data_IF_174133633599
#
_entry.id   IF_174133633599
#
_cell.length_a   1.000
_cell.length_b   1.000
_cell.length_c   1.000
_cell.angle_alpha   90.00
_cell.angle_beta   90.00
_cell.angle_gamma   90.00
#
_symmetry.space_group_name_H-M   'P 1'
#
loop_
_entity.id
_entity.type
_entity.pdbx_description
1 polymer ?
#
# COMPACT_ATOMS: atom_id res chain seq x y z
N UNK A 1 -15.20 8.92 20.37
CA UNK A 1 -14.11 8.97 20.44
C UNK A 1 -12.71 7.76 20.56
N UNK A 2 -11.71 7.99 19.98
CA UNK A 2 -10.89 6.18 19.94
C UNK A 2 -10.51 6.32 21.73
N UNK A 3 -10.50 5.42 22.51
CA UNK A 3 -10.09 5.30 23.61
C UNK A 3 -7.99 4.43 23.80
N UNK A 4 -8.42 3.68 22.88
CA UNK A 4 -6.55 3.52 22.63
C UNK A 4 -6.41 3.09 21.02
N UNK A 5 -5.24 3.19 20.61
CA UNK A 5 -4.37 3.11 19.75
C UNK A 5 -3.02 2.61 19.85
N UNK A 6 -2.61 1.82 19.23
CA UNK A 6 -1.06 0.72 19.02
C UNK A 6 -0.56 1.51 17.55
N UNK A 7 0.71 1.67 17.40
CA UNK A 7 1.23 1.86 16.24
C UNK A 7 2.90 0.90 15.86
N UNK A 8 2.83 -0.20 15.42
CA UNK A 8 3.31 -1.61 15.59
C UNK A 8 4.04 -1.59 14.00
N UNK A 9 5.91 -1.11 14.42
CA UNK A 9 6.71 -1.07 13.12
C UNK A 9 7.27 -2.98 13.41
N UNK A 10 6.90 -3.58 12.37
CA UNK A 10 7.57 -5.37 12.53
C UNK A 10 8.87 -5.26 11.86
N UNK A 11 10.01 -5.70 12.23
CA UNK A 11 10.87 -6.27 11.37
C UNK A 11 10.99 -6.90 10.31
N UNK A 12 11.22 -7.02 9.05
CA UNK A 12 11.18 -6.91 7.58
C UNK A 12 12.02 -7.88 7.06
N UNK A 13 12.41 -8.85 7.89
CA UNK A 13 13.62 -9.88 6.76
C UNK A 13 15.04 -9.23 7.61
N UNK A 14 16.20 -9.49 7.46
CA UNK A 14 17.89 -8.85 7.50
C UNK A 14 18.11 -7.83 6.66
N UNK A 15 16.98 -7.20 5.38
CA UNK A 15 17.51 -6.03 4.52
C UNK A 15 16.59 -5.18 5.47
N UNK A 16 17.34 -3.55 5.08
CA UNK A 16 16.52 -2.59 5.21
C UNK A 16 15.74 -2.11 4.23
N UNK A 17 14.57 -3.05 3.91
CA UNK A 17 13.88 -2.72 2.74
C UNK A 17 12.66 -4.27 2.83
N UNK A 18 11.58 -2.94 2.83
CA UNK A 18 9.70 -3.48 2.63
C UNK A 18 9.27 -3.02 4.13
N UNK A 19 8.11 -2.74 3.87
CA UNK A 19 7.37 -2.57 5.48
C UNK A 19 6.05 -3.85 5.83
N UNK A 20 6.03 -3.49 7.42
CA UNK A 20 5.18 -4.31 7.58
C UNK A 20 4.73 -3.70 8.84
N UNK A 21 3.24 -2.70 9.18
CA UNK A 21 3.23 -1.89 9.93
C UNK A 21 1.59 -2.28 10.85
N UNK A 22 1.61 -2.64 11.62
CA UNK A 22 -0.43 -2.50 12.23
C UNK A 22 -0.43 -1.24 13.05
N UNK A 23 -1.38 -0.65 12.71
CA UNK A 23 -2.41 0.37 13.31
C UNK A 23 -3.42 -0.45 13.75
N UNK A 24 -3.18 -0.48 15.19
CA UNK A 24 -4.31 -0.89 15.89
C UNK A 24 -5.22 0.09 16.99
N UNK A 25 -6.58 0.26 16.70
CA UNK A 25 -7.48 1.86 17.56
C UNK A 25 -8.54 0.64 17.97
N UNK A 26 -8.76 1.10 19.33
CA UNK A 26 -10.16 0.81 20.09
C UNK A 26 -11.10 1.87 20.09
N UNK A 27 -12.39 1.85 19.73
CA UNK A 27 -13.20 2.89 20.11
C UNK A 27 -14.78 2.03 20.87
N UNK A 28 -15.08 3.15 21.59
CA UNK A 28 -16.38 2.46 22.27
C UNK A 28 -17.47 2.18 21.79
N UNK A 29 -17.50 2.13 19.91
CA UNK A 29 -18.65 2.10 19.05
C UNK A 29 -18.35 0.60 18.45
N UNK A 30 -17.19 0.84 17.72
CA UNK A 30 -16.53 -0.43 16.97
C UNK A 30 -15.92 -1.29 17.14
N UNK A 31 -15.80 -0.99 18.55
CA UNK A 31 -14.51 -1.73 19.55
C UNK A 31 -13.27 -1.75 18.90
N UNK A 32 -12.33 -2.97 18.79
CA UNK A 32 -11.04 -2.90 18.17
C UNK A 32 -10.87 -3.51 16.55
N UNK A 33 -10.12 -2.34 16.48
CA UNK A 33 -10.32 -2.53 14.73
C UNK A 33 -8.16 -2.59 15.06
N UNK A 34 -8.04 -3.71 13.49
CA UNK A 34 -7.12 -4.03 13.54
C UNK A 34 -6.50 -3.63 11.89
N UNK A 35 -5.60 -2.74 11.32
CA UNK A 35 -5.29 -2.20 10.20
C UNK A 35 -4.00 -2.76 10.13
N UNK A 36 -3.70 -3.61 9.19
CA UNK A 36 -2.05 -3.89 8.41
C UNK A 36 -2.06 -3.37 7.10
N UNK A 37 -0.83 -1.97 7.36
CA UNK A 37 -0.05 -1.77 6.18
C UNK A 37 1.03 -2.27 5.54
N UNK A 38 1.22 -2.80 4.69
CA UNK A 38 2.24 -3.77 4.03
C UNK A 38 2.10 -4.93 4.66
N UNK A 39 3.27 -5.98 3.94
CA UNK A 39 3.25 -7.09 4.81
C UNK A 39 4.44 -7.59 4.68
N UNK A 40 5.86 -6.71 4.41
CA UNK A 40 6.73 -6.85 3.72
C UNK A 40 7.21 -7.98 3.12
N UNK A 41 8.28 -8.73 3.58
CA UNK A 41 8.32 -10.13 2.55
C UNK A 41 7.89 -10.99 2.73
N UNK A 42 7.45 -12.69 2.35
CA UNK A 42 7.08 -13.83 2.28
C UNK A 42 7.14 -13.91 3.85
N UNK A 43 8.10 -14.36 4.55
CA UNK A 43 8.70 -14.78 5.73
C UNK A 43 8.09 -13.92 6.59
N UNK A 44 7.99 -12.55 6.42
CA UNK A 44 7.40 -12.01 7.49
C UNK A 44 6.08 -12.38 8.22
N UNK A 45 4.82 -13.12 7.29
CA UNK A 45 3.62 -13.72 7.64
C UNK A 45 3.70 -14.26 8.67
N UNK A 46 4.86 -14.67 8.91
CA UNK A 46 4.82 -15.43 10.38
C UNK A 46 5.31 -14.93 11.68
N UNK A 47 5.60 -13.30 11.28
CA UNK A 47 5.85 -12.93 12.12
C UNK A 47 5.02 -11.78 12.69
N UNK A 48 3.81 -11.17 11.52
CA UNK A 48 3.05 -10.76 11.66
C UNK A 48 1.71 -11.74 12.96
N UNK A 49 1.63 -13.10 12.04
CA UNK A 49 1.03 -14.23 13.21
C UNK A 49 1.39 -14.41 14.15
N UNK A 50 2.70 -14.41 14.75
CA UNK A 50 3.06 -14.46 16.30
C UNK A 50 2.81 -12.87 16.89
N UNK A 51 3.25 -11.93 16.02
CA UNK A 51 2.81 -10.77 16.50
C UNK A 51 1.62 -10.32 17.05
N UNK A 52 0.18 -10.91 16.40
CA UNK A 52 -1.17 -10.73 16.61
C UNK A 52 -1.42 -11.73 17.79
N UNK A 53 -1.05 -12.92 17.74
CA UNK A 53 -1.10 -13.71 18.51
C UNK A 53 -0.36 -13.03 20.08
N UNK A 54 0.91 -12.78 20.84
CA UNK A 54 1.01 -12.11 21.70
C UNK A 54 0.68 -10.71 22.11
N UNK A 55 0.62 -9.57 20.91
CA UNK A 55 0.39 -8.68 21.77
C UNK A 55 -1.28 -8.53 21.88
N UNK A 56 -2.13 -9.07 20.12
CA UNK A 56 -3.57 -8.50 20.03
C UNK A 56 -4.57 -9.42 20.71
N UNK A 57 -4.17 -10.30 21.97
CA UNK A 57 -5.18 -11.08 22.61
C UNK A 57 -5.14 -12.11 21.73
N UNK A 58 -4.54 -12.71 20.73
CA UNK A 58 -4.96 -14.04 19.65
C UNK A 58 -6.08 -13.70 18.69
N UNK A 59 -6.32 -12.90 18.79
CA UNK A 59 -7.36 -12.18 17.36
C UNK A 59 -6.96 -12.61 15.85
N UNK A 60 -7.93 -13.69 15.07
CA UNK A 60 -7.35 -14.20 13.71
C UNK A 60 -7.78 -13.38 12.85
N UNK A 61 -8.21 -11.90 13.20
CA UNK A 61 -8.56 -11.20 12.01
C UNK A 61 -7.89 -9.76 12.03
N UNK A 62 -7.96 -9.41 10.71
CA UNK A 62 -7.39 -7.97 10.11
C UNK A 62 -8.96 -7.19 9.43
N UNK A 63 -8.92 -6.03 9.99
CA UNK A 63 -10.20 -5.37 9.39
C UNK A 63 -9.93 -4.76 8.14
N UNK A 64 -8.45 -4.13 8.39
CA UNK A 64 -8.31 -3.31 7.23
C UNK A 64 -6.67 -3.82 6.80
N UNK A 65 -6.28 -4.98 5.58
CA UNK A 65 -5.03 -4.92 5.23
C UNK A 65 -5.21 -3.70 3.89
N UNK A 66 -4.06 -2.80 3.60
CA UNK A 66 -3.91 -1.79 2.93
C UNK A 66 -2.19 -2.45 2.45
N UNK A 67 -2.73 -2.30 0.71
CA UNK A 67 -1.13 -2.05 0.03
C UNK A 67 -0.45 -1.00 -0.11
N UNK A 68 0.58 -0.26 0.14
CA UNK A 68 1.10 1.15 -0.68
C UNK A 68 1.16 0.82 -1.89
N UNK A 69 2.26 -0.10 -2.35
CA UNK A 69 2.44 -0.23 -3.68
C UNK A 69 3.22 -1.69 -3.65
N UNK A 70 3.26 -2.70 -5.24
CA UNK A 70 3.43 -3.63 -5.63
C UNK A 70 4.65 -4.80 -5.53
N UNK A 71 5.61 -4.06 -4.57
CA UNK A 71 6.82 -4.07 -4.66
C UNK A 71 7.00 -5.79 -3.68
N UNK A 72 8.40 -6.05 -4.15
CA UNK A 72 8.54 -7.67 -3.44
C UNK A 72 8.40 -7.53 -1.73
N UNK A 73 9.05 -6.67 -1.44
CA UNK A 73 9.09 -6.36 -0.06
C UNK A 73 8.17 -5.64 1.17
N UNK A 74 7.21 -5.44 0.35
CA UNK A 74 5.71 -4.86 0.55
C UNK A 74 4.79 -6.00 0.25
N UNK A 75 4.30 -6.33 -1.07
CA UNK A 75 3.29 -7.17 -0.81
C UNK A 75 3.30 -8.44 -0.85
N UNK A 76 4.52 -9.45 -0.52
CA UNK A 76 4.74 -10.69 -1.16
C UNK A 76 4.31 -11.41 0.72
N UNK A 77 4.50 -10.76 1.76
CA UNK A 77 3.81 -11.47 3.41
C UNK A 77 2.33 -10.64 2.94
N UNK A 78 1.71 -10.32 2.12
CA UNK A 78 0.27 -9.92 2.36
C UNK A 78 -0.55 -11.01 1.67
N UNK A 79 0.27 -11.20 0.59
CA UNK A 79 -0.46 -12.59 -0.19
C UNK A 79 0.03 -14.13 0.33
N UNK A 80 0.77 -13.96 1.38
CA UNK A 80 0.67 -15.00 2.02
C UNK A 80 0.00 -15.20 3.23
N UNK A 81 -0.33 -14.09 3.74
CA UNK A 81 -1.22 -14.18 4.83
C UNK A 81 -2.55 -14.40 4.54
N UNK A 82 -3.10 -13.69 3.20
CA UNK A 82 -4.46 -14.83 2.66
C UNK A 82 -4.29 -16.08 2.03
N UNK A 83 -2.91 -16.81 1.35
CA UNK A 83 -2.84 -17.81 0.72
C UNK A 83 -2.92 -18.79 2.32
N UNK A 84 -2.57 -18.44 3.24
CA UNK A 84 -2.22 -19.64 4.33
C UNK A 84 -4.09 -19.44 5.05
N UNK A 85 -4.32 -18.33 4.91
CA UNK A 85 -6.25 -18.44 5.40
C UNK A 85 -6.12 -18.78 7.14
N UNK A 86 -5.28 -18.51 7.43
CA UNK A 86 -4.85 -18.59 9.62
C UNK A 86 -5.48 -17.76 10.09
N UNK A 87 -5.24 -16.34 9.25
CA UNK A 87 -5.84 -15.08 10.10
C UNK A 87 -6.91 -14.68 8.98
N UNK A 88 -7.66 -14.17 9.22
CA UNK A 88 -9.26 -13.46 8.53
C UNK A 88 -8.91 -12.15 8.12
N UNK A 89 -8.88 -12.01 7.09
CA UNK A 89 -9.11 -10.43 6.50
C UNK A 89 -10.43 -9.99 6.23
N UNK A 90 -10.63 -8.90 6.62
CA UNK A 90 -12.12 -8.70 5.68
C UNK A 90 -11.84 -7.69 4.77
N UNK A 91 -11.20 -6.52 4.61
CA UNK A 91 -10.76 -5.48 3.92
C UNK A 91 -9.39 -5.50 2.93
N UNK A 92 -9.55 -5.79 1.55
CA UNK A 92 -8.07 -5.21 1.28
C UNK A 92 -8.65 -4.03 0.36
N UNK A 93 -7.28 -2.86 0.70
CA UNK A 93 -7.32 -1.57 0.22
C UNK A 93 -5.65 -1.44 -0.75
N UNK A 94 -6.37 -1.83 -1.77
CA UNK A 94 -5.28 -1.79 -2.83
C UNK A 94 -5.89 -0.65 -4.43
N UNK A 95 -4.68 -0.53 -5.00
CA UNK A 95 -5.02 -0.10 -6.59
C UNK A 95 -4.73 -1.08 -7.73
N UNK A 96 -5.63 -1.48 -8.66
CA UNK A 96 -5.12 -2.38 -9.15
C UNK A 96 -5.02 -1.53 -10.69
N UNK A 97 -4.52 -1.86 -11.47
CA UNK A 97 -4.31 -0.70 -12.37
C UNK A 97 -5.05 -0.99 -13.70
N UNK A 98 -5.24 -2.42 -13.97
CA UNK A 98 -6.33 -2.73 -14.87
C UNK A 98 -7.42 -2.56 -14.51
N UNK A 99 -7.99 -1.92 -13.55
CA UNK A 99 -9.24 -1.02 -13.30
C UNK A 99 -9.62 -0.10 -13.87
N UNK A 100 -8.48 0.64 -13.95
CA UNK A 100 -8.53 1.91 -14.62
C UNK A 100 -7.98 2.29 -16.05
N UNK A 101 -7.71 0.48 -16.89
CA UNK A 101 -7.63 0.78 -18.38
C UNK A 101 -8.72 1.39 -19.21
N UNK A 102 -9.91 1.64 -19.04
CA UNK A 102 -10.80 2.36 -19.81
C UNK A 102 -10.23 3.98 -19.78
N UNK A 103 -10.37 4.38 -17.77
CA UNK A 103 -9.89 5.88 -17.89
C UNK A 103 -8.48 6.17 -18.56
N UNK A 104 -7.59 5.62 -18.68
CA UNK A 104 -6.26 5.14 -19.33
C UNK A 104 -6.12 5.66 -21.06
N UNK A 105 -7.03 4.67 -21.54
CA UNK A 105 -7.57 5.19 -22.90
C UNK A 105 -8.59 6.52 -23.42
N UNK A 106 -9.40 6.03 -22.82
CA UNK A 106 -10.67 7.29 -22.75
C UNK A 106 -9.47 9.16 -22.63
N UNK A 107 -8.71 8.82 -21.73
CA UNK A 107 -8.18 10.20 -21.23
C UNK A 107 -6.92 10.21 -21.94
N UNK A 108 -6.81 9.75 -23.55
CA UNK A 108 -5.70 9.58 -24.12
C UNK A 108 -4.26 10.27 -23.43
N UNK A 109 -4.18 8.91 -22.30
CA UNK A 109 -3.17 8.67 -21.99
C UNK A 109 -1.75 8.19 -22.49
N UNK A 110 -2.35 7.50 -23.67
CA UNK A 110 -1.80 6.52 -24.83
C UNK A 110 -1.81 7.17 -25.87
N UNK A 111 -0.87 7.44 -27.01
CA UNK A 111 -1.23 7.95 -27.95
C UNK A 111 -1.19 7.41 -29.56
N UNK A 112 -0.57 5.83 -29.41
CA UNK A 112 -0.78 4.62 -29.64
C UNK A 112 -1.71 3.56 -29.51
N UNK A 113 -2.41 4.06 -28.58
CA UNK A 113 -3.37 2.42 -27.73
C UNK A 113 -5.05 3.21 -28.02
N UNK A 114 -5.64 2.39 -28.06
CA UNK A 114 -7.25 2.26 -28.44
C UNK A 114 -7.87 1.50 -27.69
N UNK A 115 -7.43 0.21 -27.22
CA UNK A 115 -8.00 -0.74 -26.69
C UNK A 115 -7.75 -1.47 -25.49
N UNK A 116 -8.51 -1.14 -24.40
CA UNK A 116 -8.93 -1.64 -23.44
C UNK A 116 -9.03 -2.97 -23.19
N UNK A 117 -9.37 -3.65 -23.54
CA UNK A 117 -9.16 -5.28 -23.07
C UNK A 117 -7.78 -5.65 -23.47
N UNK A 118 -6.76 -4.97 -24.21
CA UNK A 118 -5.37 -5.21 -24.59
C UNK A 118 -4.54 -4.56 -23.38
N UNK A 119 -4.98 -3.21 -23.07
CA UNK A 119 -4.05 -2.74 -21.97
C UNK A 119 -4.60 -3.25 -20.27
N UNK A 120 -5.76 -3.57 -20.05
CA UNK A 120 -6.08 -4.36 -19.30
C UNK A 120 -5.12 -5.48 -19.13
N UNK A 121 -4.73 -6.27 -20.11
CA UNK A 121 -4.28 -7.43 -20.18
C UNK A 121 -2.88 -7.16 -19.84
N UNK A 122 -2.48 -6.38 -20.51
CA UNK A 122 -0.94 -5.89 -20.45
C UNK A 122 -0.19 -5.66 -18.92
N UNK A 123 -1.35 -4.35 -18.36
CA UNK A 123 -0.91 -4.59 -16.88
C UNK A 123 -1.30 -5.32 -16.18
N UNK A 124 -2.37 -6.54 -16.21
CA UNK A 124 -1.61 -8.05 -15.91
C UNK A 124 -0.65 -8.49 -15.82
N UNK A 125 0.15 -8.52 -17.02
CA UNK A 125 1.03 -9.64 -16.86
C UNK A 125 2.23 -8.36 -16.63
N UNK A 126 2.42 -6.68 -16.37
CA UNK A 126 3.32 -6.24 -16.03
C UNK A 126 3.36 -6.08 -14.56
N UNK A 127 2.48 -6.60 -13.76
CA UNK A 127 2.16 -6.66 -12.33
C UNK A 127 1.74 -8.07 -11.78
N UNK A 128 2.50 -9.32 -11.45
CA UNK A 128 1.81 -10.72 -11.80
C UNK A 128 1.54 -10.67 -10.14
N UNK A 129 1.98 -9.81 -9.12
CA UNK A 129 2.10 -10.34 -7.78
C UNK A 129 0.55 -9.33 -7.61
N UNK A 130 0.83 -8.41 -7.92
CA UNK A 130 -0.77 -7.44 -7.93
C UNK A 130 -1.52 -8.45 -8.47
N UNK A 131 -1.81 -8.99 -9.74
CA UNK A 131 -2.58 -9.71 -9.84
C UNK A 131 -3.38 -10.85 -9.18
N UNK A 132 -1.90 -11.80 -8.53
CA UNK A 132 -1.95 -12.66 -7.69
C UNK A 132 -2.68 -12.31 -6.26
N UNK A 133 -2.58 -11.03 -5.79
CA UNK A 133 -3.24 -10.91 -4.26
C UNK A 133 -4.89 -10.51 -4.56
N UNK A 134 -4.76 -9.92 -5.70
CA UNK A 134 -6.24 -9.58 -6.14
C UNK A 134 -7.24 -11.11 -6.44
N UNK A 135 -6.74 -11.91 -7.02
CA UNK A 135 -7.63 -13.24 -7.34
C UNK A 135 -7.72 -13.94 -6.04
N UNK A 136 -6.73 -13.92 -5.15
CA UNK A 136 -6.65 -14.46 -3.79
C UNK A 136 -7.52 -14.42 -2.84
N UNK A 137 -7.65 -12.63 -2.74
CA UNK A 137 -8.77 -11.78 -2.20
C UNK A 137 -10.19 -12.28 -2.86
N UNK A 138 -10.21 -12.16 -3.97
CA UNK A 138 -11.60 -12.77 -4.64
C UNK A 138 -12.22 -13.94 -4.45
N UNK A 139 -11.31 -14.75 -4.43
CA UNK A 139 -10.78 -16.58 -4.12
C UNK A 139 -11.79 -16.48 -2.66
N UNK A 140 -11.24 -15.93 -1.82
CA UNK A 140 -11.69 -15.88 -0.49
C UNK A 140 -12.52 -14.90 -0.11
N UNK A 141 -13.04 -14.53 -0.93
CA UNK A 141 -14.20 -13.36 -0.60
C UNK A 141 -14.06 -12.22 0.43
N UNK A 142 -13.07 -11.96 0.38
CA UNK A 142 -12.26 -10.44 0.71
C UNK A 142 -12.98 -8.82 -0.12
N UNK A 143 -13.44 -8.12 1.10
CA UNK A 143 -13.83 -7.00 0.33
C UNK A 143 -12.61 -6.01 -0.24
N UNK A 144 -12.81 -5.92 -1.70
CA UNK A 144 -11.62 -5.12 -2.22
C UNK A 144 -12.00 -3.81 -2.10
N UNK A 145 -11.47 -2.91 -1.80
CA UNK A 145 -11.82 -1.25 -1.83
C UNK A 145 -10.61 -0.65 -2.23
N UNK A 146 -10.59 0.67 -3.33
CA UNK A 146 -9.32 1.67 -3.75
C UNK A 146 -8.98 2.44 -2.68
N UNK A 147 -8.04 2.45 -2.33
CA UNK A 147 -7.43 3.78 -1.19
C UNK A 147 -7.49 4.81 -1.88
N UNK A 148 -8.21 5.57 -3.17
CA UNK A 148 -7.53 6.71 -3.38
C UNK A 148 -8.05 8.37 -2.49
N UNK A 149 -7.35 9.17 -2.42
CA UNK A 149 -7.66 10.85 -1.64
C UNK A 149 -9.41 10.98 -1.02
N UNK A 150 -9.27 10.85 0.23
CA UNK A 150 -10.12 10.92 0.64
C UNK A 150 -11.21 9.91 0.92
N UNK A 151 -10.71 9.40 0.33
CA UNK A 151 -11.36 7.16 1.02
C UNK A 151 -11.40 7.40 3.01
N UNK A 152 -12.22 6.58 3.45
CA UNK A 152 -11.79 6.56 5.05
C UNK A 152 -11.79 4.89 5.15
N UNK A 153 -10.43 4.68 5.91
CA UNK A 153 -9.98 3.32 6.09
C UNK A 153 -10.18 3.41 7.74
N UNK A 154 -11.67 2.80 8.15
CA UNK A 154 -11.38 2.79 9.97
C UNK A 154 -11.67 4.47 9.92
N UNK A 155 -10.47 5.05 10.88
CA UNK A 155 -10.63 6.18 11.72
C UNK A 155 -9.22 6.99 10.59
N UNK A 156 -8.31 6.70 9.53
CA UNK A 156 -7.65 7.11 9.16
C UNK A 156 -8.43 7.87 7.61
N UNK A 157 -8.12 8.91 7.06
CA UNK A 157 -8.30 9.25 5.77
C UNK A 157 -7.28 9.49 4.81
N UNK A 158 -7.47 8.67 3.66
CA UNK A 158 -6.88 8.74 2.57
C UNK A 158 -6.30 10.04 1.53
N UNK A 159 -4.77 10.79 2.16
CA UNK A 159 -4.24 12.14 1.55
C UNK A 159 -4.06 11.86 -0.04
N UNK A 160 -3.41 10.73 0.07
CA UNK A 160 -3.34 10.51 -1.58
C UNK A 160 -3.50 9.11 -2.04
N UNK A 161 -3.17 8.83 -3.43
CA UNK A 161 -3.05 9.65 -4.61
C UNK A 161 -4.28 10.08 -4.31
N UNK A 162 -4.59 11.31 -5.60
CA UNK A 162 -5.55 11.16 -6.09
C UNK A 162 -5.78 9.98 -7.08
N UNK A 163 -7.35 10.21 -8.15
CA UNK A 163 -7.19 9.15 -9.07
C UNK A 163 -6.32 9.48 -10.56
N UNK A 164 -6.53 11.30 -10.46
CA UNK A 164 -5.63 11.81 -11.97
C UNK A 164 -4.03 11.84 -11.59
N UNK A 165 -3.84 12.19 -10.51
CA UNK A 165 -2.54 11.60 -10.23
C UNK A 165 -1.63 10.28 -10.06
N UNK A 166 -2.66 9.58 -10.10
CA UNK A 166 -2.23 8.11 -9.93
C UNK A 166 -2.09 7.58 -11.40
N UNK A 167 -3.11 8.01 -12.44
CA UNK A 167 -3.16 7.87 -13.94
C UNK A 167 -1.79 8.51 -14.35
N UNK A 168 -1.45 9.62 -14.19
CA UNK A 168 -0.32 10.10 -14.65
C UNK A 168 0.78 9.68 -14.11
N UNK A 169 1.03 9.10 -13.11
CA UNK A 169 2.03 8.18 -12.93
C UNK A 169 1.83 6.27 -13.22
N UNK A 170 0.64 6.25 -13.94
CA UNK A 170 0.72 4.59 -14.72
C UNK A 170 1.26 5.15 -15.89
N UNK A 171 0.80 6.31 -16.54
CA UNK A 171 1.06 6.84 -17.90
C UNK A 171 2.63 6.29 -17.98
N UNK A 172 3.14 7.72 -17.55
CA UNK A 172 4.56 8.16 -17.07
C UNK A 172 5.37 6.84 -16.34
N UNK A 173 5.22 5.67 -16.19
CA UNK A 173 5.90 4.76 -15.41
C UNK A 173 6.75 4.00 -16.92
N UNK A 174 7.96 3.60 -15.91
CA UNK A 174 9.05 2.79 -17.28
C UNK A 174 8.15 1.75 -17.53
N UNK A 175 7.40 1.44 -17.28
CA UNK A 175 6.44 0.13 -17.23
C UNK A 175 5.42 0.48 -18.86
N UNK A 176 5.34 1.46 -18.71
CA UNK A 176 4.14 1.72 -20.04
C UNK A 176 5.28 3.28 -20.66
N UNK A 177 5.91 3.82 -20.67
CA UNK A 177 6.81 4.74 -20.95
C UNK A 177 7.30 4.64 -22.74
N UNK A 178 8.03 3.30 -22.90
CA UNK A 178 7.76 2.98 -23.83
C UNK A 178 6.65 3.26 -25.16
N UNK A 179 5.61 3.19 -24.38
CA UNK A 179 4.16 3.33 -25.49
C UNK A 179 3.93 4.52 -25.71
N UNK A 180 4.68 5.83 -24.78
CA UNK A 180 3.95 6.82 -24.65
C UNK A 180 5.37 8.13 -25.21
N UNK A 181 5.55 7.84 -26.38
CA UNK A 181 6.35 8.26 -27.31
C UNK A 181 6.38 9.86 -27.58
N UNK A 182 5.21 10.70 -27.03
CA UNK A 182 4.69 12.11 -26.76
C UNK A 182 4.00 12.48 -25.53
N UNK A 183 4.78 11.93 -24.36
CA UNK A 183 4.23 12.82 -23.22
C UNK A 183 5.09 14.11 -23.11
N UNK A 184 4.49 14.85 -23.45
CA UNK A 184 5.12 16.22 -22.79
C UNK A 184 5.26 16.51 -21.27
N UNK A 185 6.08 15.99 -21.01
CA UNK A 185 6.69 15.84 -19.49
C UNK A 185 6.44 16.90 -19.24
N UNK A 186 5.80 18.10 -19.09
CA UNK A 186 5.81 19.77 -18.63
C UNK A 186 4.38 19.70 -17.83
N UNK A 187 3.50 19.08 -18.07
CA UNK A 187 2.08 18.81 -16.65
C UNK A 187 2.89 18.86 -15.49
N UNK A 188 3.21 19.65 -15.12
CA UNK A 188 3.06 20.13 -13.18
C UNK A 188 3.72 19.08 -12.36
N UNK A 189 5.01 17.88 -12.90
CA UNK A 189 5.05 17.09 -12.14
C UNK A 189 6.52 17.30 -11.29
N UNK A 190 7.32 18.47 -11.89
CA UNK A 190 8.79 18.71 -11.31
C UNK A 190 8.52 19.91 -10.47
N UNK A 191 7.99 20.54 -10.15
CA UNK A 191 7.19 21.24 -9.10
C UNK A 191 6.18 20.82 -7.55
N UNK A 192 6.12 20.25 -7.92
CA UNK A 192 5.48 19.10 -6.00
C UNK A 192 6.58 18.37 -5.20
N UNK A 193 7.33 18.07 -5.97
CA UNK A 193 8.33 17.28 -5.39
C UNK A 193 9.12 18.08 -4.15
N UNK A 194 8.92 19.27 -4.16
CA UNK A 194 9.78 20.13 -2.80
C UNK A 194 8.86 20.38 -1.83
N UNK A 195 7.58 20.05 -1.25
CA UNK A 195 6.70 20.44 -0.57
C UNK A 195 6.68 19.24 0.31
N UNK A 196 6.55 18.09 -0.03
CA UNK A 196 6.01 16.58 0.79
C UNK A 196 7.32 16.08 1.61
N UNK A 197 8.26 16.55 1.41
CA UNK A 197 9.80 16.13 2.08
C UNK A 197 9.83 16.59 3.58
N UNK A 198 8.91 17.15 4.44
CA UNK A 198 8.87 17.52 5.73
C UNK A 198 8.47 16.81 6.83
N UNK A 199 7.42 15.88 6.72
CA UNK A 199 6.54 15.23 7.36
C UNK A 199 7.50 13.70 7.63
N UNK A 200 8.73 13.61 7.07
CA UNK A 200 9.43 12.38 6.75
C UNK A 200 10.61 12.11 7.78
N UNK A 201 10.75 13.30 7.96
CA UNK A 201 11.97 13.62 8.57
C UNK A 201 12.48 13.56 9.83
N UNK A 202 11.21 13.44 10.45
CA UNK A 202 11.23 13.13 12.44
C UNK A 202 11.06 11.82 12.54
N UNK A 203 10.60 11.24 11.85
CA UNK A 203 10.60 9.35 12.02
C UNK A 203 11.57 8.87 11.21
N UNK A 204 12.39 9.26 10.50
CA UNK A 204 13.45 8.25 9.50
C UNK A 204 14.87 8.45 10.35
N UNK A 205 15.32 9.80 11.42
CA UNK A 205 15.87 10.04 11.46
C UNK A 205 16.57 8.93 13.11
N UNK A 206 15.40 8.51 13.03
CA UNK A 206 15.66 6.96 14.29
C UNK A 206 15.98 6.01 13.62
N UNK A 207 15.12 5.85 12.34
CA UNK A 207 15.14 4.76 11.35
C UNK A 207 16.25 4.01 11.18
N UNK A 208 17.57 5.35 10.66
CA UNK A 208 18.44 4.85 10.22
C UNK A 208 19.33 4.02 10.97
N UNK A 209 19.26 3.86 12.00
CA UNK A 209 20.26 2.73 12.88
C UNK A 209 19.47 1.78 13.06
N UNK A 210 19.90 0.91 11.77
CA UNK A 210 19.31 -0.97 12.00
C UNK A 210 18.92 -0.66 13.10
N UNK A 211 17.65 -0.93 13.19
CA UNK A 211 16.55 -1.77 13.86
C UNK A 211 15.92 -2.50 13.54
N UNK A 212 17.16 -4.38 14.69
CA UNK A 212 16.65 -5.22 14.52
C UNK A 212 15.54 -5.80 15.43
N UNK A 213 14.43 -5.10 16.07
CA UNK A 213 13.78 -5.12 16.73
C UNK A 213 12.15 -4.60 17.11
N UNK A 214 11.54 -5.11 16.66
CA UNK A 214 9.70 -4.27 17.03
C UNK A 214 10.12 -3.01 17.49
N UNK A 215 9.29 -2.20 16.65
CA UNK A 215 9.13 -0.90 17.88
C UNK A 215 7.44 -0.31 17.94
N UNK A 216 7.26 -0.43 18.49
CA UNK A 216 6.11 -0.38 19.69
C UNK A 216 5.45 0.92 20.04
N UNK A 217 4.95 2.09 19.70
CA UNK A 217 4.38 3.08 20.07
C UNK A 217 3.10 3.16 20.55
N UNK A 218 2.87 3.22 21.73
CA UNK A 218 0.77 3.27 22.57
C UNK A 218 1.45 4.58 22.70
N UNK A 219 0.01 5.37 22.29
CA UNK A 219 -0.15 6.60 22.58
C UNK A 219 -1.42 7.00 22.89
N UNK A 220 -1.35 7.37 24.43
CA UNK A 220 -3.33 7.73 25.10
C UNK A 220 -3.93 8.42 24.65
N UNK A 221 -3.04 9.51 23.80
CA UNK A 221 -4.37 10.81 23.20
C UNK A 221 -3.63 10.90 22.04
N UNK A 222 -4.22 10.92 20.70
CA UNK A 222 -3.74 11.78 19.81
C UNK A 222 -5.34 12.22 19.18
N UNK A 223 -5.91 13.07 18.50
CA UNK A 223 -7.01 14.06 17.73
C UNK A 223 -7.04 13.43 16.06
N UNK A 224 -6.12 13.40 15.73
CA UNK A 224 -5.90 12.63 14.10
C UNK A 224 -4.59 12.42 13.81
N UNK A 225 -4.79 10.98 13.18
CA UNK A 225 -3.67 10.51 12.31
C UNK A 225 -4.07 10.49 10.95
N UNK A 226 -2.42 11.53 9.87
CA UNK A 226 -2.77 11.25 8.89
C UNK A 226 -2.04 10.00 8.10
N UNK A 227 -2.47 9.78 6.98
CA UNK A 227 -2.01 8.81 6.19
C UNK A 227 -1.59 9.13 5.00
N UNK A 228 -0.28 9.36 4.10
CA UNK A 228 -0.30 9.37 2.59
C UNK A 228 0.18 8.12 2.14
N UNK A 229 -0.23 7.53 1.45
CA UNK A 229 0.29 6.24 0.10
C UNK A 229 1.04 6.94 -0.68
N UNK A 230 2.71 6.44 -0.70
CA UNK A 230 2.84 7.46 -1.85
C UNK A 230 2.93 6.20 -3.17
N UNK A 231 2.22 6.34 -4.53
CA UNK A 231 2.71 5.45 -5.39
C UNK A 231 4.16 5.53 -5.89
N UNK A 232 4.65 4.41 -5.93
CA UNK A 232 5.40 3.59 -6.64
C UNK A 232 6.92 4.47 -6.55
N UNK A 233 8.29 4.12 -6.25
CA UNK A 233 9.30 4.76 -6.24
C UNK A 233 9.67 4.88 -7.85
N UNK A 234 10.28 6.17 -8.74
CA UNK A 234 10.17 6.43 -10.43
C UNK A 234 11.88 6.40 -10.69
N UNK A 235 12.53 6.17 -9.26
CA UNK A 235 13.95 5.90 -9.71
C UNK A 235 14.48 4.59 -8.88
N UNK A 236 15.23 3.95 -9.10
CA UNK A 236 16.67 3.07 -8.72
C UNK A 236 16.97 2.30 -9.96
N UNK A 237 17.63 2.96 -11.40
CA UNK A 237 18.79 1.92 -12.11
C UNK A 237 19.82 2.60 -12.00
N UNK A 238 20.23 2.16 -11.52
CA UNK A 238 22.17 3.05 -11.97
C UNK A 238 22.65 2.11 -13.24
N UNK A 239 22.88 2.86 -14.07
CA UNK A 239 23.52 2.11 -15.28
C UNK A 239 25.14 1.44 -14.04
N UNK A 240 25.15 0.50 -14.81
CA UNK A 240 26.58 -0.35 -15.13
C UNK A 240 26.45 -1.35 -16.65
#
# INVERSE_FOLDING_TARGET
MVTDYDIDFLAVGDKTSGDAIFIRTIDPINGEIINLVDGGYSGTADNIKLFMEKWYKRKKEIDNMILTHGDNDHISGLIKIIEENKIKVKNLWAIFPWEYAQDLILGNYFSNRNSINWLENELKRAYPKLKKLEELARERQITIKTPFKNSQIGLFKVLSPSKEFYLDNIASSAKTAEENSNSNSNRAGKNSLNQSFQVQRILQHHLKNGVTKNFHLRVHHLRTIIASFNSLPLNQIKYY
#
